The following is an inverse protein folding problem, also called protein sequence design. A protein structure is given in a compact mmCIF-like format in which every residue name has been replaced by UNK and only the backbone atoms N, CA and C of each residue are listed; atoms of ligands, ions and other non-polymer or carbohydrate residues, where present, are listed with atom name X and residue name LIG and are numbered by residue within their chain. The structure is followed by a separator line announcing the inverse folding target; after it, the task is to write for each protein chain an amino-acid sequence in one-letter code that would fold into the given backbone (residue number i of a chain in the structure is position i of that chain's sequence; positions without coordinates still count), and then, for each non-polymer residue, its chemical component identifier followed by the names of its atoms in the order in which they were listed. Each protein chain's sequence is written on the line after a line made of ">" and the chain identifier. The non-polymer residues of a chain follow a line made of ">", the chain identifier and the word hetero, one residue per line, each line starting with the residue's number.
data_IF_066447811461
#
_entry.id   IF_066447811461
#
_cell.length_a   1.000
_cell.length_b   1.000
_cell.length_c   1.000
_cell.angle_alpha   90.00
_cell.angle_beta   90.00
_cell.angle_gamma   90.00
#
_symmetry.space_group_name_H-M   'P 1'
#
loop_
_entity.id
_entity.type
_entity.pdbx_description
1 polymer ?
#
# COMPACT_ATOMS: atom_id res chain seq x y z
N UNK A 1 23.55 27.28 -4.14
CA UNK A 1 22.20 26.77 -4.77
C UNK A 1 22.73 25.93 -5.97
N UNK A 2 23.86 26.06 -7.37
CA UNK A 2 23.76 25.28 -8.35
C UNK A 2 24.01 23.93 -7.94
N UNK A 3 25.18 23.69 -6.52
CA UNK A 3 25.32 22.79 -6.32
C UNK A 3 24.33 21.85 -5.35
N UNK A 4 23.14 22.07 -5.26
CA UNK A 4 22.34 21.45 -4.57
C UNK A 4 21.11 20.80 -5.60
N UNK A 5 21.44 21.14 -6.50
CA UNK A 5 20.23 21.14 -7.87
C UNK A 5 21.11 19.62 -8.24
N UNK A 6 22.43 19.90 -8.49
CA UNK A 6 23.24 18.86 -9.17
C UNK A 6 23.20 17.71 -8.42
N UNK A 7 22.81 17.73 -6.98
CA UNK A 7 23.07 16.48 -6.14
C UNK A 7 21.54 15.70 -5.88
N UNK A 8 20.67 16.59 -6.72
CA UNK A 8 19.22 15.58 -6.63
C UNK A 8 19.10 13.94 -7.25
N UNK A 9 18.64 13.14 -6.70
CA UNK A 9 18.59 11.63 -7.05
C UNK A 9 17.68 11.34 -8.25
N UNK A 10 18.21 10.34 -9.12
CA UNK A 10 17.76 10.07 -10.12
C UNK A 10 18.18 10.98 -11.53
N UNK A 11 17.52 12.13 -10.65
CA UNK A 11 17.61 13.56 -12.23
C UNK A 11 17.52 14.62 -11.85
N UNK A 12 19.61 14.98 -12.22
CA UNK A 12 20.05 15.59 -11.58
C UNK A 12 19.29 17.14 -12.36
N UNK A 13 19.26 18.44 -11.54
CA UNK A 13 18.95 19.44 -12.51
C UNK A 13 20.20 20.84 -12.79
N UNK A 14 20.37 20.45 -13.81
CA UNK A 14 21.29 21.51 -14.37
C UNK A 14 20.79 23.13 -14.00
N UNK A 15 21.98 24.19 -13.75
CA UNK A 15 21.22 25.45 -13.53
C UNK A 15 22.14 26.20 -14.37
N UNK A 16 21.96 27.07 -15.59
CA UNK A 16 23.08 28.15 -15.99
C UNK A 16 22.47 29.29 -15.44
N UNK A 17 22.90 29.82 -14.95
CA UNK A 17 23.05 31.25 -14.40
C UNK A 17 22.50 32.20 -15.46
N UNK A 18 23.22 32.01 -16.53
CA UNK A 18 22.61 33.08 -17.41
C UNK A 18 21.08 33.30 -17.63
N UNK A 19 20.81 32.23 -17.76
CA UNK A 19 19.27 31.91 -18.16
C UNK A 19 18.64 32.09 -17.04
N UNK A 20 19.11 32.46 -15.60
CA UNK A 20 17.91 32.72 -14.67
C UNK A 20 17.58 35.03 -14.48
N UNK A 21 17.65 35.49 -15.56
CA UNK A 21 17.82 36.43 -15.95
C UNK A 21 16.56 36.81 -16.65
N UNK A 22 16.28 35.63 -17.17
CA UNK A 22 14.85 35.96 -17.86
C UNK A 22 13.68 34.83 -16.85
N UNK A 23 12.36 35.01 -16.85
CA UNK A 23 11.32 34.51 -16.44
C UNK A 23 11.28 33.27 -16.89
N UNK A 24 11.44 32.87 -18.29
CA UNK A 24 11.27 31.81 -18.97
C UNK A 24 11.78 30.99 -18.37
N UNK A 25 13.53 31.19 -18.20
CA UNK A 25 14.81 30.38 -18.10
C UNK A 25 14.45 30.06 -16.06
N UNK A 26 13.79 30.86 -15.19
CA UNK A 26 13.45 30.77 -13.62
C UNK A 26 12.47 29.31 -13.90
N UNK A 27 11.24 29.82 -14.98
CA UNK A 27 9.67 28.13 -15.04
C UNK A 27 10.76 27.39 -15.37
N UNK A 28 11.42 27.34 -16.57
CA UNK A 28 12.41 26.21 -16.95
C UNK A 28 12.94 25.54 -15.66
N UNK A 29 13.79 26.08 -15.01
CA UNK A 29 14.65 25.63 -14.24
C UNK A 29 13.44 24.48 -12.99
N UNK A 30 12.21 25.59 -12.82
CA UNK A 30 10.94 25.22 -11.30
C UNK A 30 10.38 23.83 -12.46
N UNK A 31 9.85 24.11 -13.50
CA UNK A 31 9.81 22.67 -14.29
C UNK A 31 10.88 21.52 -13.98
N UNK A 32 12.02 21.23 -14.41
CA UNK A 32 12.92 20.19 -14.30
C UNK A 32 13.05 20.13 -12.87
N UNK A 33 13.13 20.93 -11.90
CA UNK A 33 12.76 20.57 -10.26
C UNK A 33 11.16 19.48 -10.13
N UNK A 34 10.52 20.09 -10.63
CA UNK A 34 9.06 19.44 -10.33
C UNK A 34 9.20 17.89 -11.05
N UNK A 35 9.94 17.87 -12.14
CA UNK A 35 10.06 16.42 -13.15
C UNK A 35 11.12 15.71 -12.10
N UNK A 36 11.97 16.04 -11.72
CA UNK A 36 13.56 15.54 -10.65
C UNK A 36 12.42 14.61 -9.17
N UNK A 37 11.50 15.69 -8.51
CA UNK A 37 10.40 15.28 -7.79
C UNK A 37 9.91 14.25 -7.98
N UNK A 38 9.02 14.03 -9.63
CA UNK A 38 8.48 12.86 -9.41
C UNK A 38 8.94 11.80 -10.23
N UNK A 39 9.89 11.75 -10.75
CA UNK A 39 10.86 10.56 -10.99
C UNK A 39 11.38 10.07 -9.15
N UNK A 40 12.00 10.96 -8.39
CA UNK A 40 11.86 10.29 -7.10
C UNK A 40 11.13 9.78 -6.77
N UNK A 41 9.99 10.44 -6.46
CA UNK A 41 8.97 9.66 -5.85
C UNK A 41 8.13 8.08 -6.85
N UNK A 42 8.27 8.63 -7.71
CA UNK A 42 8.24 7.21 -8.50
C UNK A 42 9.01 6.11 -7.98
N UNK A 43 9.81 6.35 -8.30
CA UNK A 43 11.16 5.07 -7.51
C UNK A 43 11.18 5.07 -6.19
N UNK A 44 10.63 5.76 -5.46
CA UNK A 44 10.05 5.54 -4.06
C UNK A 44 9.00 4.10 -3.89
N UNK A 45 8.26 4.43 -4.96
CA UNK A 45 6.61 3.65 -4.96
C UNK A 45 7.46 2.69 -5.64
N UNK A 46 8.41 2.42 -6.66
CA UNK A 46 8.70 0.89 -6.75
C UNK A 46 9.32 -0.24 -6.08
N UNK A 47 9.21 0.52 -5.06
CA UNK A 47 9.76 -0.96 -3.63
C UNK A 47 9.09 -1.83 -3.64
N UNK A 48 9.95 -3.47 -3.90
CA UNK A 48 9.15 -4.27 -4.16
C UNK A 48 8.41 -4.49 -2.09
N UNK A 49 8.34 -3.82 -1.11
CA UNK A 49 7.81 -3.89 0.22
C UNK A 49 6.29 -3.48 -0.13
N UNK A 50 6.14 -2.33 -1.14
CA UNK A 50 4.40 -1.66 -1.35
C UNK A 50 4.33 -2.10 -2.77
N UNK A 51 3.70 -3.53 -3.06
CA UNK A 51 3.30 -3.99 -4.23
C UNK A 51 1.78 -3.55 -4.65
N UNK A 52 1.12 -2.49 -3.45
CA UNK A 52 -0.12 -2.09 -3.91
C UNK A 52 0.11 -0.44 -3.85
N UNK A 53 1.01 -0.14 -3.83
CA UNK A 53 1.48 1.25 -4.34
C UNK A 53 2.18 1.96 -5.14
N UNK A 54 3.01 0.60 -6.01
CA UNK A 54 3.77 0.64 -7.43
C UNK A 54 2.70 1.18 -8.51
N UNK A 55 4.05 2.51 -9.06
CA UNK A 55 3.08 3.78 -9.90
C UNK A 55 2.62 2.84 -11.08
N UNK A 56 3.38 2.41 -12.01
CA UNK A 56 2.80 1.78 -13.28
C UNK A 56 1.55 1.04 -12.76
N UNK A 57 0.87 0.37 -11.88
CA UNK A 57 -0.38 -0.24 -12.06
C UNK A 57 -1.44 1.26 -11.53
N UNK A 58 -0.75 2.13 -11.03
CA UNK A 58 -1.86 3.07 -10.78
C UNK A 58 -1.72 4.55 -11.95
N UNK A 59 -1.18 3.71 -12.88
CA UNK A 59 -1.40 5.07 -13.91
C UNK A 59 -0.64 6.28 -13.88
N UNK A 60 0.51 6.84 -12.77
CA UNK A 60 1.15 7.77 -12.38
C UNK A 60 1.85 7.64 -13.99
N UNK A 61 2.28 9.04 -13.69
CA UNK A 61 2.85 9.46 -15.15
C UNK A 61 3.47 10.75 -14.48
N UNK A 62 5.54 9.72 -14.69
CA UNK A 62 6.08 10.16 -14.03
C UNK A 62 7.12 11.34 -14.34
N UNK A 63 6.88 11.88 -14.87
CA UNK A 63 7.32 13.54 -15.67
C UNK A 63 6.04 14.31 -15.21
N UNK A 64 5.29 13.95 -14.42
CA UNK A 64 4.40 14.98 -13.45
C UNK A 64 4.10 14.61 -12.18
N UNK A 65 4.43 16.17 -11.31
CA UNK A 65 4.08 16.04 -9.97
C UNK A 65 3.02 15.73 -9.48
N UNK A 66 2.03 16.60 -10.11
CA UNK A 66 0.43 16.64 -9.85
C UNK A 66 0.26 15.37 -10.08
N UNK A 67 0.57 14.43 -10.95
CA UNK A 67 0.27 13.03 -11.06
C UNK A 67 0.91 12.54 -9.75
N UNK A 68 2.06 12.02 -9.57
CA UNK A 68 2.78 11.42 -8.16
C UNK A 68 2.09 12.47 -6.98
N UNK A 69 1.70 13.53 -6.82
CA UNK A 69 1.13 14.04 -5.67
C UNK A 69 -0.28 14.50 -5.58
N UNK A 70 -1.09 13.79 -6.50
CA UNK A 70 -2.44 13.97 -6.89
C UNK A 70 -3.15 13.13 -5.24
N UNK A 71 -4.05 13.69 -4.60
CA UNK A 71 -4.89 13.61 -3.45
C UNK A 71 -5.90 12.28 -3.85
N UNK A 72 -5.91 10.97 -3.58
CA UNK A 72 -6.42 9.71 -4.24
C UNK A 72 -7.89 10.17 -3.72
N UNK A 73 -8.89 9.16 -4.16
CA UNK A 73 -10.17 9.35 -3.96
C UNK A 73 -10.82 8.53 -2.52
N UNK A 74 -9.99 7.44 -2.70
CA UNK A 74 -10.25 6.46 -1.26
C UNK A 74 -10.14 7.35 -0.15
N UNK A 75 -8.90 8.38 0.07
CA UNK A 75 -8.32 9.04 0.68
C UNK A 75 -10.04 9.83 2.09
N UNK A 76 -10.61 10.50 0.27
CA UNK A 76 -11.45 10.75 0.76
C UNK A 76 -12.99 10.71 1.01
N UNK A 77 -13.09 9.10 0.27
CA UNK A 77 -14.51 8.59 -0.10
C UNK A 77 -14.53 7.26 1.35
N UNK A 78 -13.41 7.11 1.59
CA UNK A 78 -13.56 5.44 3.12
C UNK A 78 -13.55 6.82 4.27
N UNK A 79 -14.93 6.83 4.58
CA UNK A 79 -15.51 7.70 5.44
C UNK A 79 -15.42 6.93 7.14
N UNK A 80 -15.51 5.32 7.29
CA UNK A 80 -15.35 4.54 8.33
C UNK A 80 -13.66 4.27 8.74
N UNK A 81 -13.53 4.54 10.19
CA UNK A 81 -12.02 5.19 10.51
C UNK A 81 -11.73 4.08 10.48
N UNK A 82 -12.13 3.14 10.87
CA UNK A 82 -11.73 1.35 11.12
C UNK A 82 -11.36 0.90 9.98
N UNK A 83 -12.02 1.39 8.95
CA UNK A 83 -11.55 0.41 7.50
C UNK A 83 -10.89 1.38 6.80
N UNK A 84 -10.95 2.22 7.14
CA UNK A 84 -9.60 3.48 6.66
C UNK A 84 -8.75 2.77 7.19
N UNK A 85 -8.14 2.73 8.40
CA UNK A 85 -7.21 2.20 9.23
C UNK A 85 -6.84 1.30 8.67
N UNK A 86 -7.62 0.13 8.44
CA UNK A 86 -7.14 -1.30 7.75
C UNK A 86 -6.81 -1.20 6.59
N UNK A 87 -7.36 -0.28 5.07
CA UNK A 87 -6.93 -0.31 3.99
C UNK A 87 -5.88 0.53 3.98
N UNK A 88 -4.91 1.43 5.06
CA UNK A 88 -4.10 2.29 4.67
C UNK A 88 -2.90 1.47 5.50
N UNK A 89 -3.21 0.60 6.01
CA UNK A 89 -2.17 -0.44 7.13
C UNK A 89 -1.79 -1.64 5.59
N UNK A 90 -2.93 -1.82 5.17
CA UNK A 90 -3.00 -3.05 3.98
C UNK A 90 -2.10 -2.44 2.45
N UNK A 91 -2.53 -1.59 2.14
CA UNK A 91 -1.65 -0.32 1.30
C UNK A 91 -0.04 -0.38 1.65
N UNK A 92 -0.12 0.05 2.78
CA UNK A 92 1.46 0.47 3.15
C UNK A 92 2.30 -0.67 3.89
N UNK A 93 1.86 -1.80 3.64
CA UNK A 93 2.63 -3.01 4.61
C UNK A 93 2.88 -3.09 5.65
N UNK A 94 1.92 -2.52 6.52
CA UNK A 94 1.87 -2.28 7.74
C UNK A 94 0.74 -3.31 8.15
N UNK A 95 0.68 -4.68 7.62
CA UNK A 95 -0.28 -4.88 8.12
C UNK A 95 0.29 -7.00 8.75
N UNK A 96 -0.76 -7.83 8.65
CA UNK A 96 -0.01 -8.99 9.63
C UNK A 96 0.25 -10.25 8.90
N UNK A 97 0.02 -9.91 7.61
CA UNK A 97 0.06 -11.23 6.77
C UNK A 97 1.30 -12.00 6.18
N UNK A 98 1.83 -12.70 6.65
CA UNK A 98 2.80 -13.90 6.79
C UNK A 98 3.72 -12.84 5.57
N UNK A 99 3.83 -12.40 4.51
CA UNK A 99 4.40 -11.86 3.80
C UNK A 99 4.98 -10.75 4.43
N UNK A 100 4.42 -9.73 5.45
CA UNK A 100 5.18 -8.74 6.01
C UNK A 100 5.61 -9.15 7.20
N UNK A 101 4.73 -10.11 7.95
CA UNK A 101 5.58 -10.81 9.09
C UNK A 101 7.16 -11.22 9.02
N UNK A 102 7.14 -12.11 8.38
CA UNK A 102 8.27 -12.92 7.44
C UNK A 102 9.57 -12.10 7.45
N UNK A 103 8.97 -10.94 6.74
CA UNK A 103 10.15 -9.80 6.00
C UNK A 103 10.80 -9.38 7.22
N UNK A 104 10.04 -9.29 8.70
CA UNK A 104 10.39 -8.59 9.57
C UNK A 104 11.60 -9.48 10.84
N UNK A 105 11.46 -10.71 10.32
CA UNK A 105 11.94 -11.25 10.95
C UNK A 105 13.47 -11.96 10.19
N UNK A 106 14.75 -11.95 10.88
CA UNK A 106 15.74 -12.82 9.44
C UNK A 106 16.05 -14.14 10.40
N UNK A 107 16.25 -15.10 9.48
CA UNK A 107 16.55 -16.14 9.87
C UNK A 107 18.23 -16.26 11.15
N UNK A 108 18.16 -17.58 11.67
CA UNK A 108 19.57 -17.38 12.70
C UNK A 108 20.27 -17.23 12.24
N UNK A 109 20.63 -17.32 10.86
CA UNK A 109 22.00 -17.34 9.99
C UNK A 109 21.91 -15.94 10.18
N UNK A 110 20.99 -14.76 10.16
CA UNK A 110 21.34 -13.31 9.95
C UNK A 110 20.18 -13.10 8.10
N UNK A 111 20.26 -14.05 7.15
CA UNK A 111 19.82 -14.05 6.32
C UNK A 111 18.40 -13.89 6.01
N UNK A 112 17.40 -12.76 4.77
CA UNK A 112 16.05 -12.78 4.64
C UNK A 112 15.44 -14.20 4.79
N UNK A 113 14.01 -13.87 4.84
CA UNK A 113 13.07 -15.38 4.68
C UNK A 113 12.63 -14.91 3.22
N UNK A 114 12.90 -15.83 2.10
CA UNK A 114 12.32 -15.68 1.04
C UNK A 114 10.83 -15.49 1.04
N UNK A 115 10.05 -14.90 -0.17
CA UNK A 115 8.39 -14.55 -0.07
C UNK A 115 7.74 -16.10 -0.20
N UNK A 116 8.66 -17.14 -1.36
CA UNK A 116 7.48 -18.28 -1.69
C UNK A 116 8.14 -19.15 -0.19
N UNK A 117 8.65 -18.61 1.13
CA UNK A 117 8.84 -19.57 2.19
C UNK A 117 7.86 -18.47 3.28
N UNK A 118 6.71 -18.08 2.85
CA UNK A 118 5.78 -17.42 3.80
C UNK A 118 4.85 -18.13 3.84
N UNK A 119 4.40 -19.07 4.49
CA UNK A 119 3.53 -19.75 4.00
C UNK A 119 2.20 -18.85 4.86
N UNK A 120 0.99 -19.45 3.77
CA UNK A 120 -0.63 -18.92 4.39
C UNK A 120 -0.59 -19.74 5.74
N UNK A 121 -1.31 -18.80 6.59
CA UNK A 121 -1.54 -19.46 8.04
C UNK A 121 -2.80 -20.40 7.95
N UNK A 122 -3.70 -20.29 6.83
CA UNK A 122 -5.32 -20.87 6.69
C UNK A 122 -5.22 -22.47 5.75
N UNK A 123 -4.75 -22.02 4.54
CA UNK A 123 -4.53 -22.94 2.91
C UNK A 123 -3.24 -23.34 2.82
N UNK A 124 -3.12 -23.82 1.84
CA UNK A 124 -1.71 -24.32 0.82
C UNK A 124 -1.04 -23.52 0.23
N UNK A 125 -0.93 -22.52 0.34
CA UNK A 125 -0.97 -21.50 -0.66
C UNK A 125 0.85 -21.05 0.27
N UNK A 126 2.20 -21.36 -0.47
CA UNK A 126 3.33 -20.82 -0.74
C UNK A 126 3.31 -19.44 0.05
N UNK A 127 2.75 -18.81 -0.22
CA UNK A 127 2.35 -17.09 0.30
C UNK A 127 1.39 -16.14 0.79
N UNK A 128 1.38 -16.18 1.62
CA UNK A 128 0.46 -15.08 2.58
C UNK A 128 0.75 -13.83 2.00
N UNK A 129 0.38 -13.91 0.51
CA UNK A 129 0.29 -12.15 0.14
C UNK A 129 -1.00 -11.56 0.24
N UNK A 130 -1.16 -9.99 0.29
CA UNK A 130 -2.30 -9.15 0.38
C UNK A 130 -2.98 -9.45 -0.93
N UNK A 131 -3.01 -10.25 -2.31
CA UNK A 131 -3.82 -10.77 -3.13
C UNK A 131 -4.26 -12.13 -2.73
N UNK A 132 -3.44 -13.17 -2.11
CA UNK A 132 -4.05 -14.39 -1.86
C UNK A 132 -4.97 -13.70 -0.71
N UNK A 133 -4.86 -13.41 0.14
CA UNK A 133 -5.68 -13.00 1.30
C UNK A 133 -6.78 -12.50 1.25
N UNK A 134 -6.90 -11.92 0.03
CA UNK A 134 -8.37 -11.14 -1.00
C UNK A 134 -9.22 -11.86 -1.35
N UNK A 135 -8.20 -12.72 -2.38
CA UNK A 135 -8.35 -13.16 -3.68
C UNK A 135 -8.66 -14.56 -3.75
N UNK A 136 -7.65 -15.26 -2.98
CA UNK A 136 -7.19 -16.42 -3.30
C UNK A 136 -7.32 -17.48 -2.43
N UNK A 137 -7.23 -17.08 -0.93
CA UNK A 137 -6.93 -18.22 0.19
C UNK A 137 -8.88 -18.43 0.74
N UNK A 138 -8.77 -19.97 0.26
CA UNK A 138 -9.66 -21.18 0.45
C UNK A 138 -9.48 -21.79 1.80
N UNK A 139 -8.47 -21.37 2.54
CA UNK A 139 -8.46 -22.45 3.92
C UNK A 139 -9.46 -22.06 5.15
N UNK A 140 -10.50 -21.35 4.54
CA UNK A 140 -11.33 -21.34 5.99
C UNK A 140 -12.76 -20.81 5.31
N UNK A 141 -14.13 -21.31 5.28
CA UNK A 141 -15.20 -20.65 5.12
C UNK A 141 -15.53 -19.58 4.95
N UNK A 142 -15.32 -18.98 6.19
CA UNK A 142 -15.19 -17.50 6.67
C UNK A 142 -14.47 -16.32 6.03
N UNK A 143 -13.14 -16.72 4.80
CA UNK A 143 -13.06 -16.16 3.75
C UNK A 143 -13.93 -16.24 2.68
N UNK A 144 -14.15 -17.16 2.22
CA UNK A 144 -14.80 -17.39 0.85
C UNK A 144 -16.18 -17.10 1.36
N UNK A 145 -16.96 -17.05 2.33
CA UNK A 145 -18.16 -16.34 2.73
C UNK A 145 -17.88 -14.94 2.30
N UNK A 146 -16.74 -14.36 3.10
CA UNK A 146 -16.61 -12.34 2.83
C UNK A 146 -16.38 -12.29 1.50
N UNK A 147 -15.39 -13.05 0.77
CA UNK A 147 -15.05 -13.06 -0.31
C UNK A 147 -16.42 -12.89 -1.75
N UNK A 148 -17.04 -13.94 -1.29
CA UNK A 148 -18.14 -14.22 -2.34
C UNK A 148 -19.19 -13.34 -2.40
N UNK A 149 -19.28 -12.80 -1.11
CA UNK A 149 -20.26 -11.18 -0.63
C UNK A 149 -19.75 -9.97 -1.54
N UNK A 150 -18.55 -10.02 -1.58
CA UNK A 150 -17.46 -8.87 -2.08
C UNK A 150 -17.72 -8.69 -2.95
N UNK A 151 -17.65 -9.91 -4.09
CA UNK A 151 -17.89 -10.02 -5.61
C UNK A 151 -18.85 -10.04 -5.76
N UNK A 152 -20.22 -10.40 -5.19
CA UNK A 152 -21.06 -10.53 -5.72
C UNK A 152 -21.76 -9.01 -6.02
N UNK A 153 -21.32 -8.27 -5.19
CA UNK A 153 -21.16 -6.82 -4.84
C UNK A 153 -20.80 -5.97 -6.21
N UNK A 154 -19.26 -6.45 -6.25
CA UNK A 154 -18.79 -5.94 -7.11
C UNK A 154 -19.12 -6.08 -8.78
N UNK A 155 -19.79 -7.23 -8.72
CA UNK A 155 -20.59 -7.94 -10.40
C UNK A 155 -21.58 -7.37 -10.51
N UNK A 156 -22.46 -6.59 -9.51
CA UNK A 156 -23.67 -5.87 -9.65
C UNK A 156 -23.52 -4.69 -9.97
N UNK A 157 -22.01 -3.99 -10.03
CA UNK A 157 -22.03 -2.80 -9.84
C UNK A 157 -20.90 -2.32 -11.16
N UNK A 158 -20.20 -3.20 -11.57
CA UNK A 158 -19.19 -3.66 -12.80
C UNK A 158 -19.44 -5.20 -13.00
N UNK A 159 -19.90 -5.31 -13.79
CA UNK A 159 -20.49 -6.82 -14.43
C UNK A 159 -19.51 -7.20 -15.03
N UNK A 160 -18.38 -6.56 -15.86
CA UNK A 160 -17.27 -7.02 -16.49
C UNK A 160 -16.13 -7.32 -15.33
N UNK A 161 -16.27 -7.21 -14.06
CA UNK A 161 -15.40 -7.71 -13.67
C UNK A 161 -15.66 -9.01 -12.74
N UNK A 162 -15.53 -10.03 -13.66
CA UNK A 162 -16.14 -11.39 -12.89
C UNK A 162 -15.01 -12.07 -12.18
N UNK A 163 -15.04 -12.99 -10.98
CA UNK A 163 -14.40 -13.80 -10.23
C UNK A 163 -12.96 -14.34 -11.02
N UNK A 164 -13.19 -14.48 -12.72
CA UNK A 164 -11.95 -14.78 -13.49
C UNK A 164 -11.04 -13.84 -13.86
N UNK A 165 -11.83 -12.50 -13.96
CA UNK A 165 -10.93 -11.10 -14.08
C UNK A 165 -10.55 -10.92 -13.21
N UNK A 166 -10.99 -10.76 -12.05
CA UNK A 166 -10.35 -10.43 -10.96
C UNK A 166 -9.27 -11.07 -10.55
N UNK A 167 -9.13 -12.78 -10.50
CA UNK A 167 -8.05 -13.22 -9.85
C UNK A 167 -6.83 -13.32 -10.91
N UNK A 168 -7.30 -12.82 -12.50
CA UNK A 168 -6.22 -12.84 -13.62
C UNK A 168 -5.82 -10.87 -13.35
N UNK A 169 -6.46 -10.35 -12.66
CA UNK A 169 -5.75 -9.10 -12.83
C UNK A 169 -5.74 -8.03 -11.43
N UNK A 170 -5.34 -9.02 -10.24
CA UNK A 170 -5.99 -8.64 -9.10
C UNK A 170 -5.46 -7.34 -8.81
N UNK A 171 -4.35 -6.73 -9.29
CA UNK A 171 -3.90 -5.56 -8.47
C UNK A 171 -4.40 -4.46 -9.16
N UNK A 172 -4.13 -4.37 -10.46
CA UNK A 172 -5.44 -3.53 -11.53
C UNK A 172 -6.70 -3.25 -10.89
N UNK A 173 -7.49 -4.59 -10.41
CA UNK A 173 -8.88 -4.42 -10.35
C UNK A 173 -8.85 -3.63 -8.77
N UNK A 174 -7.66 -4.04 -7.57
CA UNK A 174 -7.32 -3.11 -6.46
C UNK A 174 -7.53 -1.50 -6.72
N UNK A 175 -6.49 -1.32 -7.66
CA UNK A 175 -6.32 0.40 -8.07
C UNK A 175 -7.57 0.71 -8.75
N UNK A 176 -8.39 -0.16 -9.83
CA UNK A 176 -9.75 0.80 -10.00
C UNK A 176 -10.71 1.20 -9.41
N UNK A 177 -10.89 0.05 -8.04
CA UNK A 177 -11.54 0.34 -6.83
C UNK A 177 -11.62 1.47 -5.77
N UNK A 178 -9.83 1.69 -5.89
CA UNK A 178 -9.86 2.53 -5.46
C UNK A 178 -9.67 4.19 -5.75
N UNK A 179 -9.83 4.05 -6.75
CA UNK A 179 -9.94 5.13 -7.43
C UNK A 179 -11.82 5.37 -7.62
N UNK A 180 -12.32 5.03 -7.76
CA UNK A 180 -13.87 4.79 -7.99
C UNK A 180 -14.73 5.19 -6.62
N UNK A 181 -15.47 6.11 -6.46
CA UNK A 181 -16.37 6.97 -5.37
C UNK A 181 -17.08 5.92 -4.53
N UNK A 182 -17.50 5.14 -5.42
CA UNK A 182 -18.54 3.92 -4.78
C UNK A 182 -17.91 2.69 -4.01
N UNK A 183 -17.00 2.67 -4.85
CA UNK A 183 -16.33 0.98 -5.04
C UNK A 183 -15.42 0.81 -3.56
N UNK A 184 -14.52 2.10 -3.24
CA UNK A 184 -13.43 2.15 -2.52
C UNK A 184 -14.20 2.21 -0.79
N UNK A 185 -14.87 2.54 -0.69
CA UNK A 185 -15.72 1.92 0.64
C UNK A 185 -15.71 0.50 0.65
N UNK A 186 -16.43 -0.32 -0.61
CA UNK A 186 -16.58 -1.15 -0.48
C UNK A 186 -15.28 -2.08 -0.31
N UNK A 187 -14.46 -2.05 -0.96
CA UNK A 187 -13.07 -2.48 -0.70
C UNK A 187 -12.84 -2.43 0.32
N UNK A 188 -12.76 -0.94 1.06
CA UNK A 188 -12.46 -0.71 2.11
C UNK A 188 -13.02 -1.52 3.44
N UNK A 189 -14.16 -1.78 3.37
CA UNK A 189 -14.39 -2.96 4.63
C UNK A 189 -14.50 -4.21 3.85
N UNK A 190 -14.39 -4.94 2.77
CA UNK A 190 -13.89 -5.99 2.59
C UNK A 190 -12.29 -6.26 2.93
N UNK A 191 -11.49 -5.33 2.72
CA UNK A 191 -9.99 -5.43 3.70
C UNK A 191 -10.03 -5.20 5.18
N UNK A 192 -11.16 -4.61 5.59
CA UNK A 192 -11.06 -4.64 6.96
C UNK A 192 -11.76 -5.91 7.52
N UNK A 193 -12.31 -6.51 6.95
CA UNK A 193 -12.92 -7.89 7.07
C UNK A 193 -11.98 -8.66 7.22
N UNK A 194 -11.34 -8.95 6.09
CA UNK A 194 -10.37 -9.68 5.87
C UNK A 194 -9.18 -9.71 6.86
N UNK A 195 -9.31 -8.55 6.81
CA UNK A 195 -7.86 -8.12 8.26
C UNK A 195 -8.15 -8.81 9.51
N UNK A 196 -9.75 -8.65 9.69
CA UNK A 196 -9.71 -9.17 11.02
C UNK A 196 -9.45 -10.58 11.41
N UNK A 197 -10.04 -11.26 10.17
CA UNK A 197 -9.52 -12.95 10.31
C UNK A 197 -8.10 -12.80 10.28
N UNK A 198 -7.26 -12.21 9.97
CA UNK A 198 -5.76 -12.24 9.71
C UNK A 198 -5.36 -11.57 10.63
N UNK A 199 -5.25 -12.18 12.09
CA UNK A 199 -5.26 -11.13 13.43
C UNK A 199 -3.68 -11.22 13.44
N UNK A 200 -3.39 -9.59 14.19
CA UNK A 200 -1.69 -10.15 14.24
C UNK A 200 -1.39 -11.02 15.42
N UNK A 201 -0.17 -11.21 16.00
CA UNK A 201 0.16 -11.82 17.93
C UNK A 201 -0.29 -10.35 18.65
N UNK A 202 -1.05 -11.16 19.75
CA UNK A 202 -1.99 -10.50 20.42
C UNK A 202 -0.62 -10.19 21.05
N UNK A 203 -0.47 -8.84 21.33
CA UNK A 203 0.04 -8.25 22.07
C UNK A 203 0.23 -8.60 23.84
N UNK A 204 0.87 -9.46 24.03
CA UNK A 204 0.45 -9.76 25.41
C UNK A 204 0.55 -8.46 26.56
N UNK A 205 -0.42 -7.79 27.07
CA UNK A 205 -0.52 -7.10 27.72
C UNK A 205 0.63 -7.40 29.16
N UNK A 206 1.59 -6.96 28.97
CA UNK A 206 3.03 -7.34 30.01
C UNK A 206 2.12 -6.81 31.57
N UNK A 207 2.49 -7.51 32.56
CA UNK A 207 2.01 -7.16 34.05
C UNK A 207 1.87 -6.25 33.84
N UNK A 208 0.11 -5.77 34.42
CA UNK A 208 0.06 -4.25 35.07
C UNK A 208 0.96 -4.14 36.60
N UNK A 209 2.04 -3.92 36.51
CA UNK A 209 2.58 -3.62 37.77
C UNK A 209 1.93 -2.75 38.75
N UNK A 210 1.39 -3.63 39.47
CA UNK A 210 0.56 -2.43 40.96
C UNK A 210 1.68 -1.91 41.52
N UNK A 211 1.69 -0.61 41.66
CA UNK A 211 2.61 0.43 42.59
C UNK A 211 1.64 -0.01 43.98
N UNK A 212 1.76 -0.71 45.07
CA UNK A 212 1.24 -0.59 46.21
C UNK A 212 2.06 0.62 46.68
N UNK A 213 1.80 1.51 46.67
CA UNK A 213 2.08 2.83 47.55
C UNK A 213 2.01 2.38 49.24
N UNK A 214 2.99 1.61 49.93
CA UNK A 214 2.87 1.70 51.13
C UNK A 214 3.03 3.21 51.85
N UNK A 215 1.83 3.58 52.50
CA UNK A 215 2.21 4.75 53.61
C UNK A 215 2.47 4.40 54.95
N UNK A 216 3.69 5.67 55.23
CA UNK A 216 4.60 4.68 56.36
C UNK A 216 3.80 5.65 57.07
N UNK A 217 3.22 5.02 58.34
CA UNK A 217 3.13 5.93 59.67
C UNK A 217 4.31 5.93 60.41
#
# INVERSE_FOLDING_TARGET
>A
MVRALAKLPFAPVTLDVSSMESVDGISAVITQVEISCSKYLMNELASTRLPLLHGEDRGLQPDSIQSTLRLRPYLRNVTIPAHRKALFRFLCADHYLAVEQYRRVPRRNGDKIPVDQRPCRYGDACTESEVHALFLCNGIDKLVDRRTVFMDRIKAMVPSHTPEFIRDNPILCIHFYLEHKELAPILAKFVYDIMVIFPGPERSKGPKGGKKRARKT
#
